data_IF_314328386677
#
_entry.id   IF_314328386677
#
_cell.length_a   1.000
_cell.length_b   1.000
_cell.length_c   1.000
_cell.angle_alpha   90.00
_cell.angle_beta   90.00
_cell.angle_gamma   90.00
#
_symmetry.space_group_name_H-M   'P 1'
#
loop_
_entity.id
_entity.type
_entity.pdbx_description
1 polymer ?
#
# COMPACT_ATOMS: atom_id res chain seq x y z
N UNK A 1 -17.89 -5.86 -22.58
CA UNK A 1 -16.79 -6.22 -23.03
C UNK A 1 -16.40 -7.81 -21.80
N UNK A 2 -16.22 -8.62 -22.33
CA UNK A 2 -15.17 -9.26 -21.22
C UNK A 2 -14.07 -9.06 -21.33
N UNK A 3 -13.30 -8.38 -19.97
CA UNK A 3 -11.97 -8.12 -20.32
C UNK A 3 -10.80 -8.93 -20.50
N UNK A 4 -10.27 -8.76 -21.34
CA UNK A 4 -9.27 -9.86 -21.86
C UNK A 4 -8.43 -10.00 -20.94
N UNK A 5 -7.82 -10.88 -20.56
CA UNK A 5 -6.30 -11.03 -20.68
C UNK A 5 -5.21 -10.50 -20.90
N UNK A 6 -4.52 -9.74 -19.91
CA UNK A 6 -3.64 -8.64 -20.25
C UNK A 6 -2.61 -9.48 -21.06
N UNK A 7 -1.69 -8.82 -22.05
CA UNK A 7 -1.00 -9.64 -22.83
C UNK A 7 -0.26 -8.82 -22.92
N UNK A 8 1.50 -9.04 -22.51
CA UNK A 8 2.84 -8.95 -22.47
C UNK A 8 2.70 -7.48 -23.45
N UNK A 9 1.95 -7.46 -24.73
CA UNK A 9 2.25 -6.42 -25.35
C UNK A 9 1.03 -5.22 -25.19
N UNK A 10 0.31 -5.52 -24.56
CA UNK A 10 -0.62 -4.32 -23.83
C UNK A 10 0.11 -4.14 -22.88
N UNK A 11 0.40 -4.67 -21.79
CA UNK A 11 1.51 -4.63 -20.36
C UNK A 11 2.47 -3.31 -20.74
N UNK A 12 3.05 -3.52 -22.11
CA UNK A 12 4.42 -2.72 -22.76
C UNK A 12 4.01 -1.43 -23.47
N UNK A 13 2.78 -1.49 -24.03
CA UNK A 13 2.14 0.23 -24.46
C UNK A 13 1.52 0.74 -23.06
N UNK A 14 0.65 0.11 -22.29
CA UNK A 14 0.43 0.74 -20.68
C UNK A 14 1.21 1.47 -20.07
N UNK A 15 2.56 0.52 -19.86
CA UNK A 15 3.47 0.60 -19.04
C UNK A 15 4.21 1.93 -19.43
N UNK A 16 4.25 2.00 -20.96
CA UNK A 16 5.73 2.69 -21.27
C UNK A 16 5.71 4.33 -21.03
N UNK A 17 4.51 4.84 -20.98
CA UNK A 17 4.20 6.06 -20.66
C UNK A 17 4.83 6.09 -18.96
N UNK A 18 4.14 5.63 -17.98
CA UNK A 18 5.14 5.40 -16.43
C UNK A 18 6.43 4.93 -16.45
N UNK A 19 6.57 4.43 -17.62
CA UNK A 19 8.12 4.14 -17.04
C UNK A 19 9.11 4.96 -17.91
N UNK A 20 8.80 6.01 -19.04
CA UNK A 20 9.57 7.12 -18.91
C UNK A 20 9.70 8.21 -17.93
N UNK A 21 8.49 8.13 -17.35
CA UNK A 21 8.22 9.11 -16.60
C UNK A 21 9.21 8.69 -15.33
N UNK A 22 9.03 7.82 -14.60
CA UNK A 22 10.09 7.12 -13.76
C UNK A 22 11.53 7.68 -14.08
N UNK A 23 11.76 7.13 -15.12
CA UNK A 23 13.12 6.83 -15.59
C UNK A 23 13.65 8.36 -15.73
N UNK A 24 12.80 9.25 -16.17
CA UNK A 24 13.41 10.13 -17.22
C UNK A 24 13.20 11.42 -15.35
N UNK A 25 11.98 11.61 -15.00
CA UNK A 25 11.44 12.65 -14.28
C UNK A 25 12.07 12.27 -12.31
N UNK A 26 11.71 10.84 -12.12
CA UNK A 26 11.36 10.18 -10.63
C UNK A 26 13.31 9.73 -10.50
N UNK A 27 13.72 8.66 -10.98
CA UNK A 27 14.94 8.14 -10.28
C UNK A 27 16.13 9.16 -10.25
N UNK A 28 16.42 10.30 -11.23
CA UNK A 28 17.17 11.38 -10.87
C UNK A 28 17.32 11.82 -9.61
N UNK A 29 15.70 12.06 -8.80
CA UNK A 29 15.62 12.81 -7.69
C UNK A 29 15.84 12.11 -6.45
N UNK A 30 16.50 10.27 -6.36
CA UNK A 30 16.26 9.35 -5.61
C UNK A 30 17.11 10.11 -4.65
N UNK A 31 18.51 10.10 -5.47
CA UNK A 31 19.68 10.21 -4.07
C UNK A 31 19.15 11.73 -3.27
N UNK A 32 19.31 12.77 -3.85
CA UNK A 32 18.89 13.65 -3.43
C UNK A 32 17.67 13.21 -1.86
N UNK A 33 16.55 13.23 -2.46
CA UNK A 33 15.18 12.63 -1.69
C UNK A 33 15.61 11.92 -0.20
N UNK A 34 16.44 10.88 -0.78
CA UNK A 34 16.74 10.14 0.55
C UNK A 34 17.87 10.67 1.13
N UNK A 35 19.01 11.37 1.05
CA UNK A 35 19.25 12.03 2.06
C UNK A 35 18.66 13.18 2.50
N UNK A 36 17.69 13.67 2.01
CA UNK A 36 17.15 14.81 2.63
C UNK A 36 15.97 14.32 3.41
N UNK A 37 15.66 13.14 3.85
CA UNK A 37 14.19 12.28 3.81
C UNK A 37 13.36 12.93 3.49
N UNK A 38 11.93 11.90 3.07
CA UNK A 38 10.84 12.34 2.98
C UNK A 38 10.14 13.19 3.71
N UNK A 39 9.53 14.43 3.03
CA UNK A 39 8.87 15.62 3.62
C UNK A 39 7.63 15.94 2.42
N UNK A 40 6.63 16.81 3.10
CA UNK A 40 5.90 16.94 2.45
C UNK A 40 5.77 17.92 1.40
N UNK A 41 6.96 18.83 1.29
CA UNK A 41 7.46 19.55 0.08
C UNK A 41 7.85 18.83 -0.73
N UNK A 42 8.75 17.86 -1.12
CA UNK A 42 9.22 16.95 -1.54
C UNK A 42 8.26 16.34 -2.43
N UNK A 43 6.74 15.47 -1.31
CA UNK A 43 5.75 14.96 -2.33
C UNK A 43 4.85 16.24 -3.14
N UNK A 44 4.66 17.27 -2.48
CA UNK A 44 4.29 18.02 -3.85
C UNK A 44 4.79 18.13 -4.89
N UNK A 45 6.31 18.95 -4.86
CA UNK A 45 6.83 18.82 -5.77
C UNK A 45 6.91 17.38 -6.81
N UNK A 46 7.18 16.25 -6.19
CA UNK A 46 7.02 14.70 -7.09
C UNK A 46 5.50 14.41 -7.41
N UNK A 47 4.66 15.25 -6.94
CA UNK A 47 3.15 15.04 -7.10
C UNK A 47 2.53 16.06 -8.89
N UNK A 48 3.52 17.06 -8.25
CA UNK A 48 2.88 17.89 -9.73
C UNK A 48 3.96 17.67 -11.36
N UNK A 49 4.93 17.25 -10.83
CA UNK A 49 5.65 16.37 -12.02
C UNK A 49 4.79 15.03 -12.83
N UNK A 50 4.04 14.96 -11.63
CA UNK A 50 3.13 13.55 -12.55
C UNK A 50 1.97 13.79 -12.81
N UNK A 51 1.47 15.05 -12.19
CA UNK A 51 0.11 15.66 -12.34
C UNK A 51 0.24 16.60 -14.09
N UNK A 52 1.54 16.80 -14.31
CA UNK A 52 1.73 17.45 -15.60
C UNK A 52 2.04 16.53 -16.79
N UNK A 53 2.31 15.63 -16.20
CA UNK A 53 2.49 14.40 -17.00
C UNK A 53 1.14 13.31 -17.19
N UNK A 54 0.14 13.69 -16.79
CA UNK A 54 -1.34 13.07 -17.02
C UNK A 54 -1.31 11.90 -16.24
N UNK A 55 -0.30 11.95 -15.04
CA UNK A 55 0.09 10.52 -14.39
C UNK A 55 -0.71 10.62 -12.65
N UNK A 56 -1.07 11.59 -12.56
CA UNK A 56 -1.55 11.60 -11.00
C UNK A 56 -2.41 10.56 -10.37
N UNK A 57 -2.45 10.08 -9.74
CA UNK A 57 -3.22 8.86 -9.22
C UNK A 57 -4.36 8.56 -10.07
N UNK A 58 -3.74 7.05 -11.12
CA UNK A 58 -4.08 6.31 -12.23
C UNK A 58 -5.36 5.86 -11.76
N UNK A 59 -5.04 5.13 -10.57
CA UNK A 59 -6.26 4.33 -10.11
C UNK A 59 -7.51 4.79 -9.47
N UNK A 60 -7.74 6.29 -9.32
CA UNK A 60 -8.97 6.88 -8.18
C UNK A 60 -9.73 7.05 -9.74
N UNK A 61 -11.13 7.33 -9.26
CA UNK A 61 -11.79 7.57 -10.45
C UNK A 61 -11.38 8.88 -10.73
N UNK A 62 -12.44 9.30 -12.47
CA UNK A 62 -11.83 10.39 -12.95
C UNK A 62 -12.81 11.53 -12.32
N UNK A 63 -13.99 11.02 -11.83
CA UNK A 63 -14.50 12.49 -11.49
C UNK A 63 -14.25 12.97 -10.00
N UNK A 64 -12.89 12.36 -9.72
CA UNK A 64 -12.57 13.16 -8.41
C UNK A 64 -11.17 13.62 -9.21
N UNK A 65 -10.57 13.55 -10.47
CA UNK A 65 -9.39 13.99 -10.80
C UNK A 65 -8.51 12.76 -11.03
N UNK A 66 -9.03 11.59 -10.47
CA UNK A 66 -7.49 10.84 -11.63
C UNK A 66 -7.83 10.35 -12.21
N UNK A 67 -6.69 9.39 -12.84
CA UNK A 67 -6.82 8.97 -13.64
C UNK A 67 -7.85 7.70 -14.72
N UNK A 68 -8.76 6.99 -13.66
CA UNK A 68 -9.93 6.07 -13.63
C UNK A 68 -9.14 4.96 -14.26
N UNK A 69 -7.89 4.69 -13.98
CA UNK A 69 -7.55 2.97 -14.68
C UNK A 69 -8.57 1.82 -14.13
N UNK A 70 -8.90 1.22 -14.99
CA UNK A 70 -9.76 -0.70 -14.42
C UNK A 70 -8.59 -0.85 -13.45
N UNK A 71 -8.93 -1.70 -12.79
CA UNK A 71 -8.15 -2.72 -11.54
C UNK A 71 -6.70 -3.43 -12.74
N UNK A 72 -7.23 -4.09 -13.79
CA UNK A 72 -6.34 -4.54 -14.90
C UNK A 72 -5.59 -3.41 -15.15
N UNK A 73 -5.24 -2.57 -15.15
CA UNK A 73 -4.81 -1.52 -16.28
C UNK A 73 -3.50 -1.55 -14.74
N UNK A 74 -4.10 -0.85 -13.77
CA UNK A 74 -3.62 -0.32 -12.38
C UNK A 74 -2.51 -1.49 -12.40
N UNK A 75 -2.93 -2.63 -12.46
CA UNK A 75 -2.23 -3.62 -12.22
C UNK A 75 -0.19 -3.65 -12.84
N UNK A 76 -0.52 -2.58 -14.18
CA UNK A 76 0.23 -2.17 -14.88
C UNK A 76 1.40 -0.99 -14.80
N UNK A 77 0.35 0.01 -14.50
CA UNK A 77 0.70 1.11 -14.05
C UNK A 77 1.55 1.28 -12.48
N UNK A 78 0.79 0.73 -11.42
CA UNK A 78 1.11 0.74 -10.44
C UNK A 78 2.63 0.08 -10.75
N UNK A 79 2.98 -0.85 -10.73
CA UNK A 79 4.35 -2.25 -10.72
C UNK A 79 5.14 -0.72 -11.50
N UNK A 80 4.95 -0.18 -12.69
CA UNK A 80 6.01 0.72 -13.45
C UNK A 80 6.27 1.53 -12.32
N UNK A 81 5.30 2.44 -11.42
CA UNK A 81 5.39 3.25 -10.71
C UNK A 81 6.54 2.62 -9.73
N UNK A 82 5.86 1.38 -9.14
CA UNK A 82 7.01 1.11 -7.98
C UNK A 82 8.36 0.84 -8.48
N UNK A 83 8.89 0.78 -9.66
CA UNK A 83 9.98 0.58 -9.80
C UNK A 83 11.07 2.09 -9.38
N UNK A 84 10.34 3.04 -9.06
CA UNK A 84 10.97 4.05 -7.99
C UNK A 84 10.72 3.67 -6.48
N UNK A 85 11.39 3.76 -5.99
CA UNK A 85 10.65 4.03 -4.46
C UNK A 85 10.02 5.27 -4.18
N UNK A 86 10.03 6.42 -5.21
CA UNK A 86 9.46 7.37 -5.02
C UNK A 86 7.83 7.56 -5.87
N UNK A 87 8.49 6.76 -7.09
CA UNK A 87 7.52 6.58 -7.80
C UNK A 87 6.03 6.20 -7.32
N UNK A 88 5.42 5.70 -6.33
CA UNK A 88 4.28 5.78 -5.41
C UNK A 88 4.11 6.68 -5.28
N UNK A 89 5.21 7.63 -4.29
CA UNK A 89 4.35 9.21 -3.98
C UNK A 89 4.04 10.25 -4.98
N UNK A 90 5.36 10.21 -5.91
CA UNK A 90 4.76 10.52 -7.49
C UNK A 90 3.83 10.83 -7.84
N UNK A 91 3.39 9.38 -7.98
CA UNK A 91 1.83 9.20 -8.83
C UNK A 91 0.45 8.93 -7.67
N UNK A 92 0.84 9.71 -6.26
CA UNK A 92 -0.71 9.75 -5.72
C UNK A 92 -1.04 8.26 -5.75
N UNK A 93 -0.10 7.19 -5.55
CA UNK A 93 -0.65 5.59 -5.46
C UNK A 93 -0.16 4.75 -4.50
N UNK A 94 0.62 5.39 -3.23
CA UNK A 94 1.52 4.84 -2.48
C UNK A 94 -0.09 4.75 -1.34
N UNK A 95 0.72 3.59 -0.10
CA UNK A 95 -0.34 3.57 0.87
C UNK A 95 0.06 4.90 2.06
N UNK A 96 -1.13 5.41 2.73
CA UNK A 96 -2.22 4.59 3.07
C UNK A 96 -3.62 5.24 2.04
N UNK A 97 -3.20 6.83 1.40
CA UNK A 97 -3.86 7.10 0.56
C UNK A 97 -4.80 6.42 -0.53
N UNK A 98 -4.26 5.88 -1.40
CA UNK A 98 -4.82 4.65 -2.15
C UNK A 98 -5.59 4.02 -2.01
N UNK A 99 -5.30 3.20 -0.86
CA UNK A 99 -6.70 2.24 0.23
C UNK A 99 -7.82 3.62 0.47
N UNK A 100 -7.69 4.41 1.04
CA UNK A 100 -8.40 4.90 1.36
C UNK A 100 -8.97 6.33 0.43
N UNK A 101 -8.58 6.22 -0.85
CA UNK A 101 -9.36 6.87 -1.93
C UNK A 101 -10.47 5.54 -2.45
N UNK A 102 -9.81 4.28 -2.25
CA UNK A 102 -10.62 3.28 -2.98
C UNK A 102 -11.71 3.14 -1.69
N UNK A 103 -11.86 3.09 -1.09
CA UNK A 103 -12.79 3.15 0.73
C UNK A 103 -13.52 4.24 0.47
N UNK A 104 -12.99 5.88 0.10
CA UNK A 104 -13.81 6.71 0.39
C UNK A 104 -14.66 6.32 -1.29
N UNK A 105 -14.44 6.48 -2.36
CA UNK A 105 -15.51 6.17 -3.53
C UNK A 105 -16.37 5.07 -3.41
N UNK A 106 -16.06 4.03 -2.59
CA UNK A 106 -17.44 3.04 -2.52
C UNK A 106 -18.43 3.53 -1.51
N UNK A 107 -18.26 3.91 -0.20
CA UNK A 107 -18.97 3.78 0.80
C UNK A 107 -19.08 5.34 1.41
N UNK A 108 -18.24 6.09 0.92
CA UNK A 108 -18.77 7.52 1.62
C UNK A 108 -19.99 8.12 0.57
N UNK A 109 -20.11 9.41 1.80
CA UNK A 109 -21.48 9.82 0.73
C UNK A 109 -21.18 11.10 -0.31
N UNK A 110 -21.72 11.49 -1.20
CA UNK A 110 -21.61 12.60 -1.80
C UNK A 110 -20.86 13.98 -1.30
N UNK A 111 -21.49 14.23 0.02
CA UNK A 111 -21.17 15.45 0.88
C UNK A 111 -19.00 14.97 1.42
N UNK A 112 -19.29 14.11 1.85
CA UNK A 112 -17.67 13.24 2.47
C UNK A 112 -16.86 12.78 1.09
N UNK A 113 -17.22 12.20 -0.02
CA UNK A 113 -16.43 12.63 -1.12
C UNK A 113 -16.10 13.86 -1.66
N UNK A 114 -17.04 14.97 -1.75
CA UNK A 114 -16.73 16.50 -2.18
C UNK A 114 -15.30 16.34 -1.20
N UNK A 115 -15.79 16.24 0.26
CA UNK A 115 -14.90 16.59 1.29
C UNK A 115 -13.60 16.27 1.38
N UNK A 116 -13.23 15.22 1.35
CA UNK A 116 -12.28 14.04 1.66
C UNK A 116 -11.35 13.43 0.18
N UNK A 117 -12.84 12.75 -0.56
CA UNK A 117 -11.94 11.94 -1.71
C UNK A 117 -11.27 13.07 -2.68
N UNK A 118 -11.89 14.18 -3.06
CA UNK A 118 -11.58 14.75 -4.07
C UNK A 118 -10.31 15.76 -4.44
N UNK A 119 -10.04 15.98 -2.76
CA UNK A 119 -8.62 16.71 -2.46
C UNK A 119 -7.53 15.78 -2.15
N UNK A 120 -7.73 14.35 -1.81
CA UNK A 120 -7.25 13.16 -1.57
C UNK A 120 -6.42 13.16 -3.21
N UNK A 121 -7.36 12.36 -3.70
CA UNK A 121 -6.73 12.34 -5.03
C UNK A 121 -6.13 13.16 -5.82
N UNK A 122 -6.53 14.36 -5.86
CA UNK A 122 -5.40 15.61 -6.54
C UNK A 122 -4.20 15.75 -5.62
N UNK A 123 -4.21 15.28 -4.64
CA UNK A 123 -2.60 15.21 -3.84
C UNK A 123 -2.87 16.79 -2.94
N UNK A 124 -3.62 17.42 -2.61
CA UNK A 124 -3.95 18.33 -1.92
C UNK A 124 -3.52 18.60 -0.53
N UNK A 125 -4.33 17.10 0.01
CA UNK A 125 -4.00 16.37 1.38
C UNK A 125 -3.59 15.27 1.50
N UNK A 126 -3.29 14.53 2.60
CA UNK A 126 -3.28 13.22 2.82
C UNK A 126 -4.01 12.67 3.95
N UNK A 127 -4.24 11.09 3.89
CA UNK A 127 -4.73 10.65 5.09
C UNK A 127 -4.44 9.50 5.82
N UNK A 128 -5.08 8.63 6.70
CA UNK A 128 -4.32 7.75 7.93
C UNK A 128 -5.94 6.91 7.67
N UNK A 129 -5.40 6.02 8.14
CA UNK A 129 -6.02 5.06 8.10
C UNK A 129 -5.58 4.30 9.62
N UNK A 130 -6.69 4.50 10.87
CA UNK A 130 -6.45 4.01 12.43
C UNK A 130 -7.24 3.15 12.30
N UNK A 131 -6.20 2.50 12.77
CA UNK A 131 -7.16 0.75 12.95
C UNK A 131 -6.43 -0.08 14.05
N UNK A 132 -4.98 -0.41 13.98
CA UNK A 132 -4.20 -0.78 14.34
C UNK A 132 -3.89 -0.56 15.89
N UNK A 133 -3.80 -1.17 16.99
CA UNK A 133 -3.69 -0.67 18.36
C UNK A 133 -2.58 -0.94 19.43
N UNK A 134 -2.07 -0.80 20.03
CA UNK A 134 -1.34 -1.46 20.89
C UNK A 134 -1.53 -2.37 21.83
N UNK A 135 -1.00 -3.32 21.92
CA UNK A 135 -1.31 -4.79 22.65
C UNK A 135 -1.89 -4.23 24.13
N UNK A 136 -3.22 -4.69 24.73
CA UNK A 136 -3.80 -5.83 23.90
C UNK A 136 -5.03 -5.76 23.26
N UNK A 137 -5.06 -4.17 22.65
CA UNK A 137 -5.87 -4.03 21.47
C UNK A 137 -5.78 -4.51 19.96
N UNK A 138 -6.28 -4.35 18.75
CA UNK A 138 -6.55 -4.61 17.85
C UNK A 138 -4.62 -4.79 17.08
N UNK A 139 -4.45 -5.88 16.19
CA UNK A 139 -3.36 -5.77 15.65
C UNK A 139 -3.50 -6.49 14.49
N UNK A 140 -2.98 -8.38 14.55
CA UNK A 140 -3.33 -9.35 13.26
C UNK A 140 -4.54 -9.52 13.79
N UNK A 141 -5.22 -9.32 14.91
CA UNK A 141 -6.77 -9.95 15.38
C UNK A 141 -7.15 -8.56 15.91
N UNK A 142 -7.94 -8.45 14.11
CA UNK A 142 -9.09 -7.41 14.59
C UNK A 142 -10.16 -7.24 15.17
N UNK A 143 -10.70 -8.29 15.88
CA UNK A 143 -11.68 -8.27 17.14
C UNK A 143 -11.52 -7.77 18.76
N UNK A 144 -9.64 -8.22 18.86
CA UNK A 144 -9.45 -7.28 19.99
C UNK A 144 -9.83 -5.76 19.90
N UNK A 145 -10.29 -4.96 18.90
CA UNK A 145 -10.31 -3.84 19.12
C UNK A 145 -11.10 -2.98 20.45
N UNK A 146 -10.27 -1.91 20.82
CA UNK A 146 -10.55 -1.34 22.24
C UNK A 146 -10.96 0.16 21.97
N UNK A 147 -10.29 0.83 21.16
CA UNK A 147 -11.16 2.20 20.70
C UNK A 147 -12.55 2.35 20.80
N UNK A 148 -13.01 2.99 21.51
CA UNK A 148 -14.77 3.16 21.78
C UNK A 148 -15.07 4.41 21.30
N UNK A 149 -16.35 4.34 20.72
CA UNK A 149 -17.03 5.45 19.98
C UNK A 149 -18.26 5.76 20.77
N UNK A 150 -18.80 6.47 21.77
CA UNK A 150 -19.69 6.60 22.70
C UNK A 150 -20.62 7.50 22.18
N UNK A 151 -21.68 7.13 22.02
CA UNK A 151 -22.91 7.82 21.08
C UNK A 151 -23.12 9.38 22.14
N UNK A 152 -23.23 10.51 21.78
CA UNK A 152 -23.86 11.77 22.60
C UNK A 152 -24.79 12.72 21.50
N UNK A 153 -25.53 13.40 22.13
CA UNK A 153 -26.28 14.41 20.99
C UNK A 153 -25.25 15.01 20.28
N UNK A 154 -25.80 14.76 18.95
CA UNK A 154 -25.69 15.34 17.49
C UNK A 154 -24.28 14.31 16.97
N UNK A 155 -24.00 13.23 17.56
CA UNK A 155 -22.53 12.79 17.03
C UNK A 155 -21.83 11.51 18.36
N UNK A 156 -20.88 11.96 17.81
CA UNK A 156 -19.91 10.67 18.91
C UNK A 156 -18.35 11.06 19.49
N UNK A 157 -18.19 10.86 20.85
CA UNK A 157 -17.00 11.03 21.32
C UNK A 157 -16.17 9.26 21.21
N UNK A 158 -14.77 9.99 20.58
CA UNK A 158 -14.10 8.59 20.09
C UNK A 158 -12.86 8.54 21.40
N UNK A 159 -12.55 7.74 22.04
CA UNK A 159 -11.29 7.65 22.81
C UNK A 159 -10.77 6.15 22.54
N UNK A 160 -9.94 6.49 22.79
CA UNK A 160 -8.27 5.09 22.41
C UNK A 160 -7.37 5.40 21.78
N UNK A 161 -6.11 4.46 22.35
CA UNK A 161 -4.54 4.52 21.26
C UNK A 161 -4.64 3.95 20.13
N UNK A 162 -4.05 4.87 19.27
CA UNK A 162 -3.77 3.56 17.99
C UNK A 162 -2.16 3.85 17.47
N UNK A 163 -1.87 2.80 16.97
CA UNK A 163 -0.40 2.40 17.09
C UNK A 163 0.36 2.02 15.62
N UNK A 164 1.34 2.42 14.88
CA UNK A 164 1.85 1.97 13.71
C UNK A 164 0.79 2.61 12.48
N UNK A 165 0.19 3.92 12.97
CA UNK A 165 -0.43 4.66 11.63
C UNK A 165 0.46 5.43 10.98
N UNK A 166 0.17 4.70 9.76
CA UNK A 166 0.95 5.20 8.53
C UNK A 166 0.28 6.78 8.13
N UNK A 167 1.26 8.21 8.10
CA UNK A 167 1.20 8.88 7.44
C UNK A 167 0.25 9.51 8.24
N UNK A 168 0.14 9.55 9.36
CA UNK A 168 -0.91 10.69 10.30
C UNK A 168 0.06 11.77 10.73
N UNK A 169 0.54 11.73 10.80
CA UNK A 169 1.78 13.52 10.76
C UNK A 169 1.86 13.75 9.19
N UNK A 170 1.03 15.01 9.38
CA UNK A 170 0.67 15.74 8.79
C UNK A 170 -0.13 15.20 7.94
N UNK A 171 -1.47 14.82 7.98
CA UNK A 171 -2.66 13.99 7.46
C UNK A 171 -3.35 14.92 7.72
N UNK A 172 -4.59 15.13 6.94
CA UNK A 172 -5.71 16.35 6.90
C UNK A 172 -6.51 15.84 7.68
N UNK A 173 -6.56 14.20 7.20
CA UNK A 173 -7.50 13.83 7.74
C UNK A 173 -7.28 12.25 8.62
N UNK A 174 -8.49 11.52 9.33
CA UNK A 174 -7.71 10.00 9.64
C UNK A 174 -9.08 9.34 9.19
N UNK A 175 -9.27 7.68 8.96
CA UNK A 175 -10.25 7.23 8.86
C UNK A 175 -10.30 6.03 10.04
N UNK A 176 -10.80 6.17 11.11
CA UNK A 176 -10.58 5.91 12.33
C UNK A 176 -11.85 4.45 12.83
N UNK A 177 -11.26 3.34 13.21
CA UNK A 177 -12.42 2.19 13.59
C UNK A 177 -12.66 2.33 15.16
N UNK A 178 -13.76 2.43 15.33
CA UNK A 178 -13.92 1.99 16.88
C UNK A 178 -15.20 1.26 17.27
N UNK A 179 -15.39 1.04 18.46
CA UNK A 179 -16.65 0.20 18.67
C UNK A 179 -17.53 1.26 19.16
N UNK A 180 -18.47 0.83 18.49
CA UNK A 180 -19.53 1.65 19.15
C UNK A 180 -20.36 1.29 20.54
N UNK A 181 -20.47 2.40 21.31
CA UNK A 181 -21.00 2.04 22.46
C UNK A 181 -22.03 2.92 23.18
N UNK A 182 -23.49 2.61 23.62
CA UNK A 182 -24.72 3.17 24.37
C UNK A 182 -25.28 2.27 24.34
N UNK A 183 -26.96 2.59 24.52
CA UNK A 183 -28.17 1.98 24.77
C UNK A 183 -28.96 1.23 23.48
N UNK A 184 -28.67 2.50 22.09
CA UNK A 184 -28.96 2.24 21.35
C UNK A 184 -27.95 2.24 20.11
N UNK A 185 -26.64 1.91 20.33
CA UNK A 185 -24.99 1.65 19.86
C UNK A 185 -25.02 0.38 18.70
N UNK A 186 -25.04 0.39 17.66
CA UNK A 186 -25.03 -0.45 16.41
C UNK A 186 -23.70 -1.78 17.57
N UNK A 187 -24.21 -2.71 17.07
CA UNK A 187 -23.37 -4.01 17.53
C UNK A 187 -21.98 -4.05 16.24
N UNK A 188 -20.82 -4.34 17.13
CA UNK A 188 -19.50 -4.45 16.04
C UNK A 188 -18.63 -2.82 16.17
N UNK A 189 -17.99 -2.80 14.77
CA UNK A 189 -16.99 -1.37 14.69
C UNK A 189 -17.66 -0.66 13.56
N UNK A 190 -17.42 0.43 13.86
CA UNK A 190 -17.69 1.53 12.86
C UNK A 190 -16.77 2.19 12.85
N UNK A 191 -16.51 3.24 11.38
CA UNK A 191 -15.50 3.74 10.93
C UNK A 191 -16.19 5.14 10.65
N UNK A 192 -15.46 6.39 11.18
CA UNK A 192 -14.79 7.58 11.50
C UNK A 192 -14.09 8.32 11.06
N UNK A 193 -14.51 9.61 10.26
CA UNK A 193 -14.30 10.66 9.46
C UNK A 193 -13.51 11.71 10.92
N UNK A 194 -12.16 11.74 10.81
CA UNK A 194 -12.05 12.73 11.93
C UNK A 194 -10.94 13.87 10.90
N UNK A 195 -11.03 14.62 11.46
CA UNK A 195 -10.56 15.93 10.68
C UNK A 195 -8.78 16.17 11.81
N UNK A 196 -7.75 16.24 11.16
CA UNK A 196 -6.45 16.52 11.72
C UNK A 196 -6.64 17.87 12.51
N UNK A 197 -7.63 18.57 12.57
CA UNK A 197 -7.71 19.96 13.67
C UNK A 197 -8.79 19.50 14.73
N UNK A 198 -9.17 18.52 14.31
CA UNK A 198 -10.00 17.57 15.92
C UNK A 198 -9.57 18.17 17.20
N UNK A 199 -9.64 18.50 17.93
CA UNK A 199 -8.50 18.89 19.21
C UNK A 199 -8.30 17.56 20.43
N UNK A 200 -9.65 16.33 20.03
CA UNK A 200 -9.52 14.94 20.62
C UNK A 200 -8.38 14.25 19.97
N UNK A 201 -8.00 14.57 18.83
CA UNK A 201 -7.16 14.02 17.28
C UNK A 201 -5.48 14.08 18.33
N UNK A 202 -4.88 13.65 18.98
CA UNK A 202 -3.51 13.66 18.67
C UNK A 202 -2.39 12.91 18.57
N UNK A 203 -1.71 13.49 17.36
CA UNK A 203 -0.54 12.80 16.77
C UNK A 203 0.57 12.71 18.08
N UNK A 204 1.26 11.06 18.49
CA UNK A 204 2.29 11.49 18.85
C UNK A 204 3.91 11.34 18.17
N UNK A 205 5.02 10.99 19.12
CA UNK A 205 6.20 10.51 18.29
C UNK A 205 5.92 9.69 17.10
N UNK A 206 7.06 10.05 16.15
CA UNK A 206 7.06 8.91 14.92
C UNK A 206 7.91 7.78 15.58
N UNK A 207 7.76 6.85 15.14
CA UNK A 207 8.37 5.45 15.59
C UNK A 207 9.17 5.09 14.43
N UNK A 208 10.66 5.03 15.21
CA UNK A 208 11.67 4.65 14.46
C UNK A 208 11.53 2.96 14.18
N UNK A 209 11.18 3.03 12.52
CA UNK A 209 11.60 1.93 11.33
C UNK A 209 12.53 1.17 11.02
N UNK A 210 12.69 0.42 10.49
CA UNK A 210 13.60 -0.15 9.67
C UNK A 210 13.20 0.62 7.93
N UNK A 211 11.81 1.09 8.32
CA UNK A 211 11.32 1.39 6.68
C UNK A 211 11.50 2.87 6.74
N UNK A 212 11.80 3.58 5.67
CA UNK A 212 11.94 4.79 5.55
C UNK A 212 11.01 5.20 4.23
N UNK A 213 10.42 4.41 3.55
CA UNK A 213 10.10 5.22 2.35
C UNK A 213 8.28 6.33 2.55
N UNK A 214 7.67 6.55 3.67
CA UNK A 214 6.71 7.02 3.78
C UNK A 214 6.72 8.30 4.33
N UNK A 215 6.21 9.98 3.69
CA UNK A 215 5.81 10.89 4.45
C UNK A 215 4.91 11.09 5.79
N UNK A 216 5.61 11.78 6.23
CA UNK A 216 4.91 11.58 7.86
C UNK A 216 4.92 10.06 8.56
N UNK A 217 5.89 8.81 8.40
CA UNK A 217 5.98 7.70 8.65
C UNK A 217 4.80 7.27 9.39
N UNK A 218 5.55 6.56 10.45
CA UNK A 218 4.09 5.57 11.75
C UNK A 218 4.38 6.23 12.91
N UNK A 219 3.27 6.45 13.15
CA UNK A 219 3.26 7.03 14.94
C UNK A 219 2.11 6.80 15.55
N UNK A 220 2.13 7.01 16.63
CA UNK A 220 1.23 6.97 17.93
C UNK A 220 0.31 7.62 17.46
N UNK A 221 -1.08 7.43 17.61
CA UNK A 221 -2.41 8.42 17.68
C UNK A 221 -3.21 8.01 19.39
N UNK A 222 -3.50 9.11 19.50
CA UNK A 222 -4.29 9.18 20.75
C UNK A 222 -5.46 10.19 20.50
N UNK A 223 -6.54 9.09 20.69
CA UNK A 223 -8.00 9.53 21.09
C UNK A 223 -8.53 10.20 22.33
N UNK A 224 -9.06 11.87 22.56
CA UNK A 224 -9.32 11.56 23.94
C UNK A 224 -10.46 12.40 23.91
N UNK A 225 -11.47 12.48 24.08
CA UNK A 225 -12.80 12.65 23.88
C UNK A 225 -13.40 13.02 22.34
N UNK A 226 -12.76 13.01 21.43
CA UNK A 226 -12.48 13.06 19.85
C UNK A 226 -14.08 13.06 19.41
N UNK A 227 -14.50 14.49 19.66
CA UNK A 227 -16.31 14.64 19.03
C UNK A 227 -16.02 14.82 17.63
N UNK A 228 -17.06 13.73 16.82
CA UNK A 228 -17.47 14.08 15.56
C UNK A 228 -18.81 14.09 15.55
N UNK A 229 -19.30 14.82 14.80
CA UNK A 229 -20.58 14.83 14.04
C UNK A 229 -21.31 13.04 13.94
N UNK A 230 -22.61 13.59 13.91
CA UNK A 230 -23.20 12.32 13.28
C UNK A 230 -22.90 12.12 11.76
N UNK A 231 -22.73 12.94 10.64
CA UNK A 231 -22.09 12.64 9.12
C UNK A 231 -20.97 12.74 9.28
N UNK A 232 -19.77 12.38 10.49
CA UNK A 232 -18.87 11.90 9.86
C UNK A 232 -18.67 9.97 10.45
N UNK A 233 -19.72 9.50 10.38
CA UNK A 233 -19.50 8.38 9.98
C UNK A 233 -19.63 7.66 8.86
N UNK A 234 -18.49 6.80 8.32
CA UNK A 234 -18.02 6.46 6.95
C UNK A 234 -19.08 5.24 6.91
N UNK A 235 -20.11 5.01 5.56
CA UNK A 235 -20.26 3.57 5.91
C UNK A 235 -21.98 3.81 6.59
N UNK A 236 -22.09 2.76 6.74
CA UNK A 236 -23.47 1.86 7.62
C UNK A 236 -22.45 1.61 9.72
N UNK A 237 -23.14 2.09 10.42
CA UNK A 237 -22.72 1.89 11.81
C UNK A 237 -22.77 0.93 11.74
N UNK A 238 -22.10 -0.13 12.43
CA UNK A 238 -21.77 -1.09 12.65
C UNK A 238 -21.27 -2.22 11.92
N UNK A 239 -20.98 -1.80 10.51
CA UNK A 239 -20.45 -2.47 9.66
C UNK A 239 -19.09 -1.76 9.41
N UNK A 240 -18.17 -1.56 9.81
CA UNK A 240 -16.06 -0.95 10.29
C UNK A 240 -15.86 -1.69 9.51
N UNK A 241 -16.11 -3.39 9.84
CA UNK A 241 -15.25 -4.36 9.43
C UNK A 241 -15.77 -4.76 7.99
N UNK A 242 -16.99 -4.84 7.96
CA UNK A 242 -17.19 -5.43 6.19
C UNK A 242 -16.38 -4.02 5.65
N UNK A 243 -16.51 -3.09 5.41
CA UNK A 243 -15.95 -1.47 5.12
C UNK A 243 -14.18 -1.85 5.13
N UNK A 244 -13.76 -2.25 6.65
CA UNK A 244 -12.35 -2.01 6.47
C UNK A 244 -11.97 -3.41 5.36
N UNK A 245 -13.01 -4.42 4.68
CA UNK A 245 -12.62 -5.55 4.08
C UNK A 245 -12.50 -4.81 2.50
N UNK A 246 -13.46 -3.79 2.13
CA UNK A 246 -14.11 -3.44 0.70
C UNK A 246 -12.17 -2.38 0.74
N UNK A 247 -11.41 -1.79 1.75
CA UNK A 247 -10.06 -1.24 1.83
C UNK A 247 -9.14 -1.84 1.25
N UNK A 248 -9.25 -3.15 2.16
CA UNK A 248 -7.89 -4.28 2.20
C UNK A 248 -7.82 -4.78 1.28
N UNK A 249 -8.67 -5.06 0.93
CA UNK A 249 -9.23 -6.39 -0.91
C UNK A 249 -8.13 -5.93 -2.24
N UNK A 250 -8.16 -4.62 -2.48
CA UNK A 250 -7.50 -3.79 -3.27
C UNK A 250 -6.20 -3.66 -2.67
N UNK A 251 -6.17 -3.01 -1.67
CA UNK A 251 -4.73 -2.30 -1.33
C UNK A 251 -3.81 -3.80 -0.96
N UNK A 252 -4.00 -4.74 -0.50
CA UNK A 252 -3.30 -5.78 -0.76
C UNK A 252 -2.60 -6.05 -2.09
N UNK A 253 -3.18 -5.86 -2.65
CA UNK A 253 -3.00 -6.32 -4.29
C UNK A 253 -2.12 -5.02 -4.97
N UNK A 254 -2.38 -4.33 -5.00
CA UNK A 254 -1.84 -2.48 -5.06
C UNK A 254 -0.47 -2.76 -4.41
N UNK A 255 -0.54 -2.89 -2.96
CA UNK A 255 0.96 -3.49 -2.70
C UNK A 255 1.91 -4.48 -3.28
N UNK A 256 1.12 -5.50 -3.82
CA UNK A 256 1.75 -6.44 -4.87
C UNK A 256 2.67 -5.86 -5.99
N UNK A 257 1.70 -5.10 -6.27
CA UNK A 257 2.04 -4.47 -7.98
C UNK A 257 3.20 -3.39 -7.68
N UNK A 258 3.22 -2.33 -6.73
CA UNK A 258 4.50 -1.83 -6.46
C UNK A 258 5.35 -1.98 -5.71
N UNK A 259 5.42 -3.15 -5.17
CA UNK A 259 6.59 -4.57 -4.59
C UNK A 259 7.14 -4.95 -5.70
N UNK A 260 5.98 -5.70 -6.54
CA UNK A 260 6.42 -6.41 -7.72
C UNK A 260 7.92 -5.43 -8.22
N UNK A 261 7.34 -4.55 -8.44
CA UNK A 261 8.08 -3.12 -9.40
C UNK A 261 9.82 -2.69 -8.78
N UNK A 262 9.41 -2.88 -7.64
CA UNK A 262 11.05 -2.22 -6.65
C UNK A 262 11.78 -3.70 -6.84
N UNK A 263 11.24 -4.71 -6.77
CA UNK A 263 11.96 -6.10 -6.41
C UNK A 263 12.47 -6.12 -7.98
N UNK A 264 11.78 -5.90 -9.32
CA UNK A 264 12.22 -5.75 -10.42
C UNK A 264 13.69 -4.81 -10.73
N UNK A 265 13.12 -3.71 -9.68
CA UNK A 265 14.23 -3.07 -9.92
C UNK A 265 15.62 -2.83 -9.31
N UNK A 266 15.72 -3.71 -8.09
CA UNK A 266 16.66 -4.41 -7.51
C UNK A 266 17.41 -5.30 -8.24
N UNK A 267 16.32 -6.24 -8.94
CA UNK A 267 16.83 -7.20 -9.50
C UNK A 267 17.57 -6.97 -10.86
N UNK A 268 17.08 -5.74 -11.52
CA UNK A 268 17.49 -5.22 -12.27
C UNK A 268 19.17 -4.28 -12.40
N UNK A 269 19.35 -3.67 -10.95
CA UNK A 269 20.28 -3.18 -11.09
C UNK A 269 21.45 -4.41 -10.51
N UNK A 270 21.17 -5.13 -9.65
CA UNK A 270 22.06 -6.17 -9.27
C UNK A 270 22.46 -7.05 -10.71
N UNK A 271 22.25 -7.31 -11.55
CA UNK A 271 21.95 -8.28 -12.91
C UNK A 271 23.15 -7.18 -13.34
N UNK A 272 22.85 -5.85 -13.71
CA UNK A 272 23.22 -4.84 -14.34
C UNK A 272 25.13 -5.34 -13.88
N UNK A 273 25.51 -4.65 -12.51
CA UNK A 273 26.75 -5.22 -11.46
C UNK A 273 26.88 -6.54 -12.18
N UNK A 274 26.28 -7.53 -12.30
CA UNK A 274 27.03 -8.84 -12.51
C UNK A 274 27.41 -9.06 -13.88
N UNK A 275 26.76 -8.23 -14.61
CA UNK A 275 27.40 -8.47 -15.82
C UNK A 275 29.21 -7.89 -15.91
N UNK A 276 28.65 -6.39 -15.47
CA UNK A 276 30.06 -5.49 -15.75
C UNK A 276 31.14 -6.03 -14.63
N UNK A 277 30.90 -6.41 -13.74
CA UNK A 277 32.02 -6.31 -12.55
C UNK A 277 33.19 -8.17 -12.84
N UNK A 278 33.95 -8.21 -12.86
CA UNK A 278 34.44 -9.05 -12.93
C UNK A 278 35.31 -9.99 -11.25
N UNK A 279 35.34 -11.07 -11.52
CA UNK A 279 35.40 -12.06 -10.27
C UNK A 279 36.46 -13.08 -10.42
N UNK A 280 37.80 -13.29 -9.84
CA UNK A 280 38.13 -15.11 -10.70
C UNK A 280 38.41 -14.75 -11.64
N UNK A 281 38.70 -14.04 -12.27
CA UNK A 281 39.16 -14.00 -13.92
C UNK A 281 37.72 -14.17 -15.15
N UNK A 282 35.89 -13.82 -14.27
CA UNK A 282 35.60 -14.34 -15.27
C UNK A 282 34.46 -12.43 -14.44
N UNK A 283 33.48 -12.10 -15.65
CA UNK A 283 32.37 -11.76 -15.21
C UNK A 283 31.30 -12.41 -13.96
N UNK A 284 31.35 -11.38 -12.77
CA UNK A 284 30.13 -12.23 -11.55
C UNK A 284 29.39 -12.58 -12.12
N UNK A 285 28.45 -12.85 -13.35
CA UNK A 285 27.14 -13.12 -13.89
C UNK A 285 26.99 -14.58 -14.84
N UNK A 286 28.81 -14.69 -15.19
CA UNK A 286 29.27 -16.05 -15.70
C UNK A 286 29.56 -17.04 -14.49
N UNK A 287 29.76 -16.60 -12.97
CA UNK A 287 29.69 -17.64 -12.16
C UNK A 287 28.47 -18.36 -11.56
N UNK A 288 29.01 -20.16 -11.12
CA UNK A 288 27.39 -20.64 -11.60
C UNK A 288 26.14 -20.44 -10.12
N UNK A 289 27.16 -19.47 -9.25
CA UNK A 289 26.34 -19.64 -8.16
C UNK A 289 25.60 -18.25 -8.68
N UNK A 290 26.03 -17.31 -9.01
CA UNK A 290 26.00 -16.00 -9.23
C UNK A 290 24.53 -16.21 -10.53
N UNK A 291 24.74 -17.28 -11.38
CA UNK A 291 23.61 -17.39 -12.41
C UNK A 291 22.32 -18.27 -11.83
N UNK A 292 22.30 -19.00 -10.75
CA UNK A 292 21.24 -19.57 -9.93
C UNK A 292 20.85 -18.47 -9.24
N UNK A 293 21.10 -17.50 -8.50
CA UNK A 293 20.37 -16.15 -8.41
C UNK A 293 19.86 -15.41 -8.93
N UNK A 294 20.44 -15.32 -10.13
CA UNK A 294 20.18 -14.35 -11.37
C UNK A 294 18.92 -15.03 -11.70
N UNK A 295 18.84 -16.58 -12.07
CA UNK A 295 17.68 -17.26 -12.37
C UNK A 295 16.40 -17.55 -11.91
N UNK A 296 16.71 -17.67 -10.54
CA UNK A 296 15.64 -17.83 -9.40
C UNK A 296 14.49 -16.35 -9.36
N UNK A 297 15.68 -15.66 -9.50
CA UNK A 297 14.63 -13.87 -9.26
C UNK A 297 13.65 -14.20 -10.46
N UNK A 298 14.79 -14.47 -11.90
CA UNK A 298 13.44 -14.03 -13.58
C UNK A 298 12.49 -14.91 -12.94
N UNK A 299 12.33 -16.60 -12.61
CA UNK A 299 11.27 -17.54 -12.41
C UNK A 299 10.10 -16.67 -11.03
N UNK A 300 10.80 -16.20 -10.14
CA UNK A 300 10.15 -15.66 -9.26
C UNK A 300 9.10 -14.31 -9.62
N UNK A 301 9.88 -13.12 -10.60
CA UNK A 301 9.58 -12.25 -10.91
C UNK A 301 8.03 -12.41 -11.92
N UNK A 302 8.02 -13.84 -12.69
CA UNK A 302 7.44 -13.98 -13.77
C UNK A 302 5.97 -14.40 -13.37
N UNK A 303 6.40 -15.50 -12.16
CA UNK A 303 5.12 -15.71 -11.41
C UNK A 303 4.52 -14.78 -10.53
N UNK A 304 5.06 -14.14 -10.00
CA UNK A 304 4.53 -12.96 -9.33
C UNK A 304 3.83 -12.28 -10.36
N UNK A 305 4.33 -12.19 -11.33
CA UNK A 305 3.76 -10.82 -12.32
C UNK A 305 1.76 -12.20 -13.22
N UNK A 306 2.19 -12.77 -12.85
CA UNK A 306 1.51 -13.89 -13.74
C UNK A 306 0.11 -13.91 -12.78
N UNK A 307 0.62 -14.09 -11.21
CA UNK A 307 -0.79 -14.36 -10.67
C UNK A 307 -1.09 -13.01 -9.93
N UNK A 308 -0.46 -11.64 -9.94
CA UNK A 308 -1.21 -10.49 -9.88
C UNK A 308 -2.15 -10.52 -11.12
N UNK A 309 -1.70 -10.56 -12.40
CA UNK A 309 -2.78 -10.14 -13.44
C UNK A 309 -3.86 -11.39 -13.13
N UNK A 310 -3.67 -12.59 -13.04
CA UNK A 310 -4.66 -13.41 -13.21
C UNK A 310 -5.88 -12.86 -11.92
N UNK A 311 -5.41 -12.57 -10.77
CA UNK A 311 -6.15 -12.06 -9.85
C UNK A 311 -6.69 -10.67 -9.95
N UNK A 312 -6.01 -9.65 -10.65
CA UNK A 312 -6.32 -8.24 -10.63
C UNK A 312 -7.40 -8.65 -11.81
N UNK A 313 -7.45 -9.73 -12.81
CA UNK A 313 -8.57 -10.26 -14.15
C UNK A 313 -9.85 -10.45 -13.12
N UNK A 314 -9.68 -10.64 -12.38
CA UNK A 314 -11.11 -11.98 -11.36
C UNK A 314 -11.43 -10.68 -10.63
N UNK A 315 -11.21 -9.38 -9.99
CA UNK A 315 -11.55 -8.81 -9.31
C UNK A 315 -12.48 -7.61 -10.66
N UNK A 316 -11.88 -7.66 -11.40
CA UNK A 316 -11.88 -6.53 -12.25
C UNK A 316 -13.54 -7.05 -12.99
N UNK A 317 -13.64 -8.36 -13.15
CA UNK A 317 -15.27 -9.19 -13.33
C UNK A 317 -15.95 -8.92 -12.05
N UNK A 318 -15.48 -8.37 -11.05
CA UNK A 318 -16.50 -8.66 -10.09
C UNK A 318 -16.33 -9.33 -8.82
N UNK A 319 -15.38 -10.49 -8.84
CA UNK A 319 -15.00 -11.02 -8.00
C UNK A 319 -14.60 -10.42 -6.46
N UNK A 320 -15.58 -10.79 -5.64
CA UNK A 320 -14.85 -10.44 -4.55
C UNK A 320 -13.57 -10.29 -3.54
N UNK A 321 -12.81 -11.33 -4.36
CA UNK A 321 -11.17 -11.30 -4.15
C UNK A 321 -10.27 -11.33 -2.76
N UNK A 322 -11.32 -11.76 -2.15
CA UNK A 322 -11.18 -12.20 -0.41
C UNK A 322 -9.83 -12.99 -0.19
N UNK A 323 -10.04 -14.24 -0.96
CA UNK A 323 -9.62 -15.70 -1.18
C UNK A 323 -8.25 -15.39 -1.76
N UNK A 324 -8.20 -15.00 -2.84
CA UNK A 324 -7.36 -14.57 -4.31
C UNK A 324 -6.25 -13.58 -3.54
N UNK A 325 -6.78 -12.51 -3.18
CA UNK A 325 -6.08 -11.40 -2.18
C UNK A 325 -5.07 -11.34 -1.69
N UNK A 326 -5.97 -12.54 -0.98
CA UNK A 326 -4.88 -13.60 0.06
C UNK A 326 -3.88 -14.13 0.05
N UNK A 327 -3.91 -15.34 -1.12
CA UNK A 327 -3.18 -16.13 -1.86
C UNK A 327 -2.05 -15.30 -2.38
N UNK A 328 -2.60 -13.95 -3.23
CA UNK A 328 -1.35 -13.26 -3.89
C UNK A 328 -0.56 -12.65 -3.08
N UNK A 329 -1.63 -12.15 -2.02
CA UNK A 329 -0.67 -10.99 -0.85
C UNK A 329 0.45 -11.97 -0.50
N UNK A 330 0.28 -13.42 0.22
CA UNK A 330 1.36 -13.90 1.03
C UNK A 330 2.56 -14.42 -0.15
N UNK A 331 2.01 -15.09 -1.18
CA UNK A 331 3.03 -15.75 -2.65
C UNK A 331 4.12 -14.39 -2.71
N UNK A 332 3.57 -12.94 -3.65
CA UNK A 332 4.37 -11.97 -3.67
C UNK A 332 4.91 -11.38 -2.49
N UNK A 333 4.39 -10.98 -1.54
CA UNK A 333 4.95 -10.40 -0.51
C UNK A 333 6.83 -11.18 0.07
N UNK A 334 6.31 -12.78 -0.02
CA UNK A 334 7.45 -13.62 0.50
C UNK A 334 8.44 -13.73 -0.79
N UNK A 335 7.77 -13.98 -1.84
CA UNK A 335 8.84 -14.18 -3.14
C UNK A 335 9.70 -12.65 -3.30
N UNK A 336 8.85 -11.33 -3.26
CA UNK A 336 9.61 -10.13 -3.76
C UNK A 336 10.46 -9.74 -2.59
N UNK A 337 10.37 -10.22 -1.49
CA UNK A 337 11.50 -10.19 -0.26
C UNK A 337 12.66 -10.73 -0.60
N UNK A 338 12.64 -12.23 -0.84
CA UNK A 338 13.91 -13.30 -1.21
C UNK A 338 14.67 -12.63 -2.65
N UNK A 339 13.69 -12.52 -3.78
CA UNK A 339 14.42 -11.15 -4.75
C UNK A 339 15.14 -10.55 -4.70
N UNK A 340 15.02 -9.34 -3.69
CA UNK A 340 15.48 -8.48 -2.88
C UNK A 340 16.77 -9.11 -2.43
N UNK A 341 16.59 -9.83 -1.32
CA UNK A 341 17.85 -10.31 -0.78
C UNK A 341 18.67 -11.08 -1.75
N UNK A 342 18.12 -11.93 -2.48
CA UNK A 342 19.28 -11.95 -3.26
C UNK A 342 20.01 -11.03 -4.71
N UNK A 343 18.99 -9.47 -4.99
CA UNK A 343 19.61 -8.69 -5.40
C UNK A 343 20.97 -7.87 -4.35
N UNK A 344 20.68 -8.04 -3.38
CA UNK A 344 21.87 -7.49 -2.11
C UNK A 344 23.00 -8.39 -2.12
N UNK A 345 22.58 -9.74 -1.92
CA UNK A 345 23.73 -10.78 -2.20
C UNK A 345 24.64 -10.63 -3.32
N UNK A 346 24.21 -10.40 -4.83
CA UNK A 346 24.34 -10.19 -5.96
C UNK A 346 25.20 -8.76 -5.82
N UNK A 347 24.64 -7.61 -5.34
CA UNK A 347 25.15 -6.60 -5.01
C UNK A 347 26.59 -6.58 -4.64
N UNK A 348 26.29 -7.40 -3.46
CA UNK A 348 28.09 -7.64 -2.55
C UNK A 348 27.76 -6.21 -1.59
N UNK A 349 28.79 -5.24 -0.88
CA UNK A 349 29.46 -4.61 -0.28
C UNK A 349 28.46 -3.84 -0.22
N UNK A 350 28.66 -3.08 -1.64
CA UNK A 350 27.42 -1.77 -2.37
C UNK A 350 25.73 -2.01 -2.20
N UNK A 351 25.55 -3.22 -2.15
CA UNK A 351 23.85 -3.53 -1.94
C UNK A 351 23.48 -3.62 -0.67
N UNK A 352 24.57 -2.92 0.58
CA UNK A 352 24.22 -2.88 1.90
C UNK A 352 24.51 -1.25 2.53
N UNK A 353 24.87 -0.36 1.33
CA UNK A 353 25.41 0.70 2.03
C UNK A 353 24.02 1.32 1.44
N UNK A 354 23.68 3.26 2.42
CA UNK A 354 22.83 3.73 2.31
C UNK A 354 22.87 4.49 0.86
N UNK A 355 23.82 4.32 0.02
CA UNK A 355 24.00 4.81 -1.60
C UNK A 355 23.49 3.86 -2.31
N UNK A 356 23.18 2.59 -2.21
CA UNK A 356 22.10 2.22 -2.94
C UNK A 356 20.84 1.72 -2.71
N UNK A 357 20.25 2.52 -3.73
CA UNK A 357 18.41 1.87 -4.04
C UNK A 357 17.98 0.43 -3.60
N UNK A 358 19.62 -0.87 -3.66
CA UNK A 358 18.60 -1.99 -3.33
C UNK A 358 18.84 -2.44 -1.73
N UNK A 359 19.56 -1.76 -1.40
CA UNK A 359 19.46 -2.00 0.62
C UNK A 359 18.45 -0.81 0.99
N UNK A 360 18.01 -0.03 0.39
CA UNK A 360 17.00 1.25 0.71
C UNK A 360 15.41 0.03 0.49
N UNK A 361 15.49 -0.47 -0.76
CA UNK A 361 14.66 -1.39 -1.52
C UNK A 361 13.67 -2.26 -0.38
N UNK A 362 15.60 -3.63 0.41
CA UNK A 362 15.25 -4.15 1.04
C UNK A 362 15.01 -3.77 2.66
N UNK A 363 15.20 -3.18 3.19
CA UNK A 363 14.43 -2.38 4.05
C UNK A 363 13.34 -2.34 4.16
N UNK A 364 12.54 -1.36 3.55
CA UNK A 364 11.39 -1.22 3.28
C UNK A 364 10.18 -2.10 2.67
N UNK A 365 10.72 -3.04 2.34
CA UNK A 365 10.33 -4.28 1.67
C UNK A 365 9.68 -5.62 2.56
N UNK A 366 10.58 -5.74 3.00
CA UNK A 366 10.41 -6.32 4.95
C UNK A 366 9.21 -6.17 5.23
N UNK A 367 8.69 -5.11 5.69
CA UNK A 367 7.33 -5.01 6.36
C UNK A 367 5.99 -5.39 5.68
N UNK A 368 6.04 -5.46 3.92
CA UNK A 368 4.89 -5.92 3.74
C UNK A 368 4.59 -7.47 3.69
N UNK A 369 5.38 -8.10 4.34
CA UNK A 369 5.22 -9.84 4.88
C UNK A 369 4.34 -9.64 6.41
N UNK A 370 3.79 -8.30 6.70
CA UNK A 370 3.57 -8.26 8.13
C UNK A 370 2.22 -7.38 8.36
N UNK A 371 2.13 -5.52 7.37
CA UNK A 371 1.07 -5.17 7.13
C UNK A 371 -0.12 -5.77 6.39
N UNK A 372 -1.29 -5.32 6.09
CA UNK A 372 -2.51 -5.99 5.58
C UNK A 372 -3.16 -7.17 5.98
N UNK A 373 -2.32 -7.63 7.05
CA UNK A 373 -2.67 -9.09 7.65
C UNK A 373 -1.52 -9.85 7.28
N UNK A 374 -0.61 -10.37 8.27
CA UNK A 374 0.64 -10.86 8.46
C UNK A 374 0.72 -12.41 7.72
N UNK A 375 1.61 -12.92 6.64
CA UNK A 375 1.57 -14.11 6.35
C UNK A 375 0.92 -14.98 6.68
N UNK A 376 1.25 -15.47 7.88
CA UNK A 376 0.45 -16.22 8.97
C UNK A 376 -0.91 -16.07 8.91
N UNK A 377 -1.37 -15.15 9.23
CA UNK A 377 -2.95 -14.71 9.53
C UNK A 377 -3.70 -15.49 8.10
N UNK A 378 -2.93 -14.65 6.88
CA UNK A 378 -3.47 -15.15 5.50
C UNK A 378 -3.29 -16.46 5.51
N UNK A 379 -2.06 -17.31 5.56
CA UNK A 379 -2.18 -19.24 5.32
C UNK A 379 -3.29 -19.61 6.18
N UNK A 380 -3.31 -18.98 7.79
CA UNK A 380 -4.37 -19.63 8.48
C UNK A 380 -6.13 -19.74 7.76
N UNK A 381 -6.35 -18.60 6.96
CA UNK A 381 -7.58 -18.16 6.52
C UNK A 381 -7.51 -19.05 5.46
N UNK A 382 -6.48 -19.50 4.75
CA UNK A 382 -6.40 -19.90 3.30
C UNK A 382 -6.53 -21.29 4.10
N UNK A 383 -6.02 -22.14 4.81
CA UNK A 383 -5.71 -23.48 5.15
C UNK A 383 -7.58 -23.60 5.81
N UNK A 384 -8.11 -22.92 6.57
CA UNK A 384 -9.37 -22.95 6.96
C UNK A 384 -10.69 -23.47 5.75
N UNK A 385 -10.03 -22.65 5.11
CA UNK A 385 -11.49 -22.41 3.67
C UNK A 385 -11.23 -23.18 3.05
N UNK A 386 -10.00 -24.00 2.34
CA UNK A 386 -9.47 -25.61 1.54
C UNK A 386 -10.35 -26.36 2.88
N UNK A 387 -10.35 -26.70 4.00
CA UNK A 387 -10.77 -27.70 4.72
C UNK A 387 -12.50 -27.49 4.68
N UNK A 388 -13.04 -26.51 4.54
CA UNK A 388 -14.55 -26.05 4.71
C UNK A 388 -15.00 -26.36 3.45
N UNK A 389 -14.11 -26.36 2.39
CA UNK A 389 -14.58 -26.70 1.25
C UNK A 389 -14.59 -28.33 1.08
N UNK A 390 -13.90 -29.06 1.26
CA UNK A 390 -14.22 -30.47 0.97
C UNK A 390 -15.05 -31.28 1.94
N UNK A 391 -15.54 -30.56 3.70
CA UNK A 391 -16.52 -31.10 4.21
C UNK A 391 -17.87 -30.62 3.56
N UNK A 392 -17.71 -29.57 3.04
CA UNK A 392 -19.30 -29.21 2.18
C UNK A 392 -19.93 -30.13 0.96
N UNK A 393 -18.54 -30.57 0.52
CA UNK A 393 -18.18 -31.24 -1.16
C UNK A 393 -18.88 -33.08 -0.82
#
# INVERSE_FOLDING_TARGET
MPHSVLTPADAERLGQPVRRFIADSIIPLEQQAFAAGLDDKLRVRLQQLANDAGLLAPQAPAEFGGGGADFVTSAVLLEEAGYSPLGPLAMNCSAPDEGNMHLLAVVATAEQKDRYLRPLVRGELRSCFAMTEPAPGAGSDPTALRTLARKVAGGWLLDGDKHFITGADGAGFAIVMARAQGPDAPEGASMFLVDAGNPGWQVGDQMRTIDAGTVGGHSRVQLREAFVGDDAVLGEPGRGFAHAQVRLVPARLTHCMRWLGAARRAHDIAVRRASGRELFGAPLGSLGMAQQLIADNEIELVACRALLWQVAAQVAQGVKGTEESSRAKVFISEATGRIVDRAVQLAGGAGVTEESVIGRIYADIRAFRIYDGPSEAHRAAIARRAVARIERA
#
